data_IF_667292415128
#
_entry.id   IF_667292415128
#
_cell.length_a   1.000
_cell.length_b   1.000
_cell.length_c   1.000
_cell.angle_alpha   90.00
_cell.angle_beta   90.00
_cell.angle_gamma   90.00
#
_symmetry.space_group_name_H-M   'P 1'
#
loop_
_entity.id
_entity.type
_entity.pdbx_description
1 polymer ?
#
# COMPACT_ATOMS: atom_id res chain seq x y z
N UNK A 1 38.83 -38.70 -2.09
CA UNK A 1 37.45 -38.43 -2.41
C UNK A 1 37.51 -37.03 -3.39
N UNK A 2 37.82 -36.85 -4.62
CA UNK A 2 37.82 -35.67 -5.55
C UNK A 2 36.44 -34.96 -5.73
N UNK A 3 35.67 -35.50 -5.99
CA UNK A 3 33.91 -35.02 -5.87
C UNK A 3 33.40 -34.11 -4.91
N UNK A 4 33.84 -34.61 -3.50
CA UNK A 4 33.69 -33.61 -2.68
C UNK A 4 34.68 -31.94 -2.61
N UNK A 5 35.25 -32.44 -2.32
CA UNK A 5 36.65 -31.69 -2.75
C UNK A 5 35.87 -30.34 -3.88
N UNK A 6 35.41 -31.10 -5.09
CA UNK A 6 34.54 -30.40 -6.04
C UNK A 6 33.50 -29.35 -5.86
N UNK A 7 32.58 -29.94 -5.03
CA UNK A 7 31.56 -29.76 -4.46
C UNK A 7 31.34 -28.54 -3.68
N UNK A 8 32.50 -28.86 -2.78
CA UNK A 8 33.11 -27.65 -1.93
C UNK A 8 33.72 -26.57 -2.59
N UNK A 9 34.49 -26.77 -2.83
CA UNK A 9 35.16 -25.29 -4.22
C UNK A 9 34.11 -24.71 -4.90
N UNK A 10 32.56 -25.21 -5.13
CA UNK A 10 31.88 -24.64 -5.82
C UNK A 10 30.96 -23.90 -4.98
N UNK A 11 30.78 -24.80 -3.97
CA UNK A 11 29.59 -23.83 -2.80
C UNK A 11 30.74 -22.86 -2.01
N UNK A 12 31.82 -22.78 -1.69
CA UNK A 12 31.94 -21.79 -1.36
C UNK A 12 32.61 -20.54 -2.46
N UNK A 13 32.14 -20.83 -4.08
CA UNK A 13 32.15 -19.96 -4.63
C UNK A 13 30.88 -19.68 -5.01
N UNK A 14 29.81 -20.00 -4.56
CA UNK A 14 28.59 -19.59 -4.64
C UNK A 14 27.96 -18.56 -3.22
N UNK A 15 28.52 -19.50 -2.27
CA UNK A 15 28.80 -18.51 -1.47
C UNK A 15 29.39 -17.15 -1.53
N UNK A 16 30.17 -17.06 -1.65
CA UNK A 16 30.73 -15.51 -1.94
C UNK A 16 30.31 -14.75 -3.05
N UNK A 17 29.16 -15.11 -4.19
CA UNK A 17 28.38 -14.98 -5.40
C UNK A 17 27.22 -14.01 -4.55
N UNK A 18 26.86 -14.69 -3.75
CA UNK A 18 25.90 -14.70 -2.84
C UNK A 18 25.81 -13.42 -1.41
N UNK A 19 27.29 -13.44 -1.02
CA UNK A 19 28.07 -12.40 -0.03
C UNK A 19 27.87 -11.04 -1.00
N UNK A 20 28.54 -10.91 -1.76
CA UNK A 20 28.43 -9.48 -2.86
C UNK A 20 27.28 -9.37 -3.62
N UNK A 21 25.96 -10.13 -3.50
CA UNK A 21 25.31 -9.52 -3.68
C UNK A 21 24.24 -8.56 -3.44
N UNK A 22 24.20 -9.52 -1.61
CA UNK A 22 23.34 -9.05 -0.36
C UNK A 22 24.68 -7.75 0.19
N UNK A 23 25.56 -7.38 -0.14
CA UNK A 23 26.26 -6.25 -0.19
C UNK A 23 26.08 -4.99 -1.13
N UNK A 24 26.03 -5.52 -2.45
CA UNK A 24 25.17 -4.64 -3.17
C UNK A 24 24.09 -4.11 -3.67
N UNK A 25 23.05 -5.21 -2.79
CA UNK A 25 21.56 -4.90 -2.70
C UNK A 25 21.55 -4.26 -1.31
N UNK A 26 22.18 -4.12 -0.26
CA UNK A 26 22.44 -3.12 0.85
C UNK A 26 22.67 -1.74 0.79
N UNK A 27 23.67 -1.87 -0.26
CA UNK A 27 24.60 -0.62 -0.90
C UNK A 27 23.23 0.44 -1.28
N UNK A 28 22.68 -0.21 -2.46
CA UNK A 28 21.04 0.28 -3.15
C UNK A 28 20.28 0.67 -2.64
N UNK A 29 20.01 -0.17 -1.45
CA UNK A 29 18.61 0.12 -0.55
C UNK A 29 19.27 1.71 0.41
N UNK A 30 20.43 1.42 0.88
CA UNK A 30 20.71 2.70 1.54
C UNK A 30 20.97 4.06 0.54
N UNK A 31 21.44 3.93 -0.73
CA UNK A 31 21.72 5.20 -1.42
C UNK A 31 19.68 5.47 -2.01
N UNK A 32 19.35 4.30 -2.12
CA UNK A 32 17.78 4.56 -2.00
C UNK A 32 16.67 5.61 -1.02
N UNK A 33 16.96 5.13 0.24
CA UNK A 33 16.68 5.77 1.16
C UNK A 33 17.01 7.68 1.67
N UNK A 34 18.53 7.47 1.02
CA UNK A 34 19.12 8.43 0.81
C UNK A 34 18.60 9.64 -0.39
N UNK A 35 17.67 9.22 -0.97
CA UNK A 35 17.59 9.68 -2.11
C UNK A 35 15.67 10.10 -1.92
N UNK A 36 15.65 11.26 -1.40
CA UNK A 36 13.92 11.56 -0.77
C UNK A 36 13.54 11.82 -2.02
N UNK A 37 13.90 12.12 -3.37
CA UNK A 37 13.21 12.52 -4.13
C UNK A 37 12.29 11.33 -5.30
N UNK A 38 13.62 10.16 -5.09
CA UNK A 38 12.99 9.08 -5.90
C UNK A 38 12.11 8.47 -4.78
N UNK A 39 12.12 8.43 -3.54
CA UNK A 39 11.10 7.71 -2.18
C UNK A 39 9.90 8.23 -2.82
N UNK A 40 9.83 9.77 -3.11
CA UNK A 40 8.64 10.18 -3.22
C UNK A 40 8.20 10.11 -3.86
N UNK A 41 8.37 10.30 -5.44
CA UNK A 41 8.36 9.53 -6.44
C UNK A 41 7.14 8.19 -6.75
N UNK A 42 7.70 7.22 -5.76
CA UNK A 42 7.21 6.02 -5.59
C UNK A 42 6.37 5.81 -4.46
N UNK A 43 6.00 6.50 -3.58
CA UNK A 43 4.75 7.31 -2.52
C UNK A 43 3.60 7.49 -4.03
N UNK A 44 4.11 8.80 -4.59
CA UNK A 44 3.18 9.04 -5.64
C UNK A 44 2.50 7.58 -6.47
N UNK A 45 3.83 6.69 -7.01
CA UNK A 45 3.00 6.14 -7.66
C UNK A 45 2.14 5.02 -6.87
N UNK A 46 2.57 4.63 -5.91
CA UNK A 46 2.15 4.05 -4.74
C UNK A 46 0.65 4.06 -4.12
N UNK A 47 0.60 5.47 -4.14
CA UNK A 47 -0.78 6.11 -3.65
C UNK A 47 -1.89 6.28 -5.27
N UNK A 48 -1.08 6.60 -6.23
CA UNK A 48 -1.74 6.68 -7.31
C UNK A 48 -2.39 4.86 -7.99
N UNK A 49 -1.77 3.88 -7.43
CA UNK A 49 -2.54 2.51 -7.82
C UNK A 49 -3.35 2.17 -6.87
N UNK A 50 -2.86 2.89 -5.36
CA UNK A 50 -3.83 2.49 -4.34
C UNK A 50 -5.48 3.15 -4.45
N UNK A 51 -5.37 4.56 -5.48
CA UNK A 51 -6.26 5.36 -5.83
C UNK A 51 -7.32 4.58 -6.72
N UNK A 52 -6.99 3.59 -7.30
CA UNK A 52 -7.95 2.31 -8.22
C UNK A 52 -8.83 1.80 -6.84
N UNK A 53 -7.91 1.38 -5.57
CA UNK A 53 -9.01 0.63 -5.07
C UNK A 53 -9.21 1.78 -3.40
N UNK A 54 -10.65 2.91 -3.83
CA UNK A 54 -10.88 3.74 -2.66
C UNK A 54 -10.41 5.16 -2.55
N UNK A 55 -11.19 5.46 -3.05
CA UNK A 55 -10.85 7.38 -2.73
C UNK A 55 -11.56 7.88 -1.17
N UNK A 56 -10.89 7.56 -0.18
CA UNK A 56 -10.96 7.93 0.85
C UNK A 56 -10.04 8.56 1.61
N UNK A 57 -9.88 9.95 1.25
CA UNK A 57 -9.14 11.31 1.52
C UNK A 57 -9.75 12.30 1.24
N UNK A 58 -10.56 12.85 1.78
CA UNK A 58 -10.62 14.22 2.68
C UNK A 58 -10.53 15.45 1.94
N UNK A 59 -11.96 16.11 2.04
CA UNK A 59 -12.25 17.32 1.81
C UNK A 59 -12.39 17.96 0.23
N UNK A 60 -13.23 17.49 -0.38
CA UNK A 60 -14.54 18.31 -0.96
C UNK A 60 -15.46 18.28 -0.99
N UNK A 61 -16.00 19.83 0.00
CA UNK A 61 -17.56 20.02 0.33
C UNK A 61 -18.21 18.95 -0.21
N UNK A 62 -18.03 17.63 1.02
CA UNK A 62 -18.68 16.20 0.96
C UNK A 62 -20.06 15.96 0.15
N UNK A 63 -19.76 15.63 -1.27
CA UNK A 63 -20.82 15.84 -2.48
C UNK A 63 -21.45 14.35 -2.26
N UNK A 64 -21.94 13.85 -0.46
CA UNK A 64 -22.56 12.54 -0.60
C UNK A 64 -23.48 11.60 -1.32
N UNK A 65 -23.91 12.76 -1.98
CA UNK A 65 -25.05 12.68 -3.00
C UNK A 65 -23.99 11.87 -4.67
N UNK A 66 -22.72 11.89 -4.69
CA UNK A 66 -21.87 11.12 -5.59
C UNK A 66 -21.52 9.85 -4.98
N UNK A 67 -21.73 9.66 -4.16
CA UNK A 67 -21.08 8.56 -3.74
C UNK A 67 -21.92 7.47 -3.66
N UNK A 68 -21.14 5.74 -3.70
CA UNK A 68 -21.97 5.05 -3.91
C UNK A 68 -22.38 4.19 -2.62
N UNK A 69 -23.46 3.38 -2.42
CA UNK A 69 -23.80 2.94 -1.09
C UNK A 69 -22.43 2.41 -0.08
N UNK A 70 -21.44 1.97 -0.75
CA UNK A 70 -20.61 0.93 0.11
C UNK A 70 -19.69 2.55 0.82
N UNK A 71 -19.55 3.49 -0.20
CA UNK A 71 -18.77 4.01 0.61
C UNK A 71 -19.38 5.47 1.88
N UNK A 72 -20.78 5.05 1.81
CA UNK A 72 -21.66 6.21 2.64
C UNK A 72 -21.65 4.81 3.72
N UNK A 73 -21.94 3.72 3.68
CA UNK A 73 -21.90 2.37 5.00
C UNK A 73 -20.26 2.60 5.34
N UNK A 74 -19.40 2.58 5.07
CA UNK A 74 -18.22 2.66 5.43
C UNK A 74 -17.48 4.21 5.96
N UNK A 75 -18.40 5.59 5.95
CA UNK A 75 -17.85 6.34 6.46
C UNK A 75 -18.74 6.50 7.61
N UNK A 76 -20.53 6.22 7.79
CA UNK A 76 -21.11 5.46 8.38
C UNK A 76 -20.46 4.88 9.74
N UNK A 77 -20.21 3.77 8.95
CA UNK A 77 -19.38 3.02 10.46
C UNK A 77 -18.40 3.86 10.80
N UNK A 78 -17.20 4.39 10.06
CA UNK A 78 -16.41 5.13 10.56
C UNK A 78 -16.72 6.26 11.64
N UNK A 79 -18.24 6.80 11.52
CA UNK A 79 -18.49 7.65 13.14
C UNK A 79 -19.16 7.24 13.46
N UNK A 80 -19.39 5.56 13.53
CA UNK A 80 -20.01 4.89 14.79
C UNK A 80 -21.60 5.54 14.72
N UNK A 81 -22.07 5.34 13.51
CA UNK A 81 -23.23 5.81 13.12
C UNK A 81 -24.13 4.31 12.71
N UNK A 82 -25.24 4.17 13.50
CA UNK A 82 -25.57 2.62 12.81
C UNK A 82 -26.74 2.74 11.75
N UNK A 83 -26.69 1.98 10.87
CA UNK A 83 -27.74 2.00 9.69
C UNK A 83 -27.98 0.42 9.77
N UNK A 84 -29.03 0.46 8.53
CA UNK A 84 -29.87 -0.71 8.11
C UNK A 84 -29.11 -1.45 6.93
N UNK A 85 -28.22 -2.72 7.35
CA UNK A 85 -27.79 -3.35 6.18
C UNK A 85 -28.15 -3.02 4.57
N UNK A 86 -29.44 -3.67 4.73
CA UNK A 86 -30.70 -3.23 3.39
C UNK A 86 -31.10 -1.58 3.30
N UNK A 87 -30.42 -1.07 3.63
CA UNK A 87 -30.58 0.84 3.51
C UNK A 87 -30.16 1.25 2.16
N UNK A 88 -30.92 1.85 1.67
CA UNK A 88 -31.20 2.81 0.18
C UNK A 88 -30.39 3.64 0.69
N UNK A 89 -29.46 4.40 -0.44
CA UNK A 89 -28.51 5.37 -0.74
C UNK A 89 -29.16 6.70 -0.22
N UNK A 90 -30.49 6.96 -0.24
CA UNK A 90 -31.59 8.04 0.34
C UNK A 90 -31.93 7.90 1.49
N UNK A 91 -31.72 6.80 2.15
CA UNK A 91 -31.55 6.39 3.37
C UNK A 91 -30.52 6.95 4.09
N UNK A 92 -29.19 6.59 3.50
CA UNK A 92 -27.55 6.75 4.27
C UNK A 92 -27.19 7.93 4.21
N UNK A 93 -27.83 8.46 2.94
CA UNK A 93 -27.51 10.07 2.91
C UNK A 93 -28.17 10.87 3.74
N UNK A 94 -29.71 10.77 4.78
CA UNK A 94 -30.35 10.86 6.25
C UNK A 94 -29.34 10.75 6.81
N UNK A 95 -28.85 9.81 7.25
CA UNK A 95 -27.97 9.52 8.50
C UNK A 95 -26.81 10.41 8.62
N UNK A 96 -26.45 10.58 7.61
CA UNK A 96 -25.11 11.90 7.95
C UNK A 96 -25.40 12.99 8.50
N UNK A 97 -24.33 13.41 9.38
CA UNK A 97 -24.76 14.78 10.00
C UNK A 97 -24.61 15.74 9.39
N UNK A 98 -25.69 16.70 9.02
CA UNK A 98 -25.60 18.37 8.34
C UNK A 98 -24.53 18.91 9.84
N UNK A 99 -23.42 19.53 9.21
CA UNK A 99 -22.78 20.63 10.60
C UNK A 99 -24.15 22.02 9.83
#
# INVERSE_FOLDING_TARGET
NSRLKDAAVLADKALKDAEAQVVGIKTEFEAFKNDIPAMQARIVELEAGKSAENPATETAANDFENWSNDQLKEYLASKNIGYKPSATKAELLKLIPKE
#
